data_IF_585899355891
#
_entry.id   IF_585899355891
#
_cell.length_a   1.000
_cell.length_b   1.000
_cell.length_c   1.000
_cell.angle_alpha   90.00
_cell.angle_beta   90.00
_cell.angle_gamma   90.00
#
_symmetry.space_group_name_H-M   'P 1'
#
loop_
_entity.id
_entity.type
_entity.pdbx_description
1 polymer ?
#
# COMPACT_ATOMS: atom_id res chain seq x y z
N UNK A 1 -14.51 15.56 3.74
CA UNK A 1 -13.54 14.12 2.68
C UNK A 1 -13.17 13.17 3.89
N UNK A 2 -13.86 11.43 3.24
CA UNK A 2 -13.04 10.63 4.64
C UNK A 2 -11.55 10.91 4.16
N UNK A 3 -11.09 10.02 5.28
CA UNK A 3 -9.13 9.65 5.29
C UNK A 3 -9.59 8.45 4.29
N UNK A 4 -10.37 7.42 3.88
CA UNK A 4 -10.16 6.50 2.65
C UNK A 4 -10.40 7.23 1.43
N UNK A 5 -10.97 8.43 1.33
CA UNK A 5 -11.18 9.13 -0.34
C UNK A 5 -10.26 9.71 -0.06
N UNK A 6 -9.50 10.35 0.53
CA UNK A 6 -8.24 11.04 0.56
C UNK A 6 -7.15 10.26 0.37
N UNK A 7 -7.14 8.79 0.68
CA UNK A 7 -6.26 8.20 0.46
C UNK A 7 -6.16 7.55 -1.01
N UNK A 8 -7.41 7.79 -1.70
CA UNK A 8 -7.89 6.97 -2.95
C UNK A 8 -7.78 7.89 -4.02
N UNK A 9 -7.91 9.28 -3.72
CA UNK A 9 -7.31 10.67 -4.41
C UNK A 9 -6.02 10.50 -4.69
N UNK A 10 -4.75 10.10 -3.84
CA UNK A 10 -3.66 10.45 -3.79
C UNK A 10 -3.29 8.93 -4.41
N UNK A 11 -3.45 7.72 -4.61
CA UNK A 11 -3.40 6.90 -5.16
C UNK A 11 -3.65 6.91 -6.25
N UNK A 12 -4.82 7.69 -6.84
CA UNK A 12 -5.09 7.73 -8.21
C UNK A 12 -4.35 8.65 -8.67
N UNK A 13 -3.50 9.58 -8.21
CA UNK A 13 -2.29 10.62 -9.10
C UNK A 13 -1.51 9.73 -9.88
N UNK A 14 -1.20 10.23 -11.12
CA UNK A 14 -0.39 10.04 -12.13
C UNK A 14 1.28 9.66 -11.45
N UNK A 15 1.77 8.66 -11.50
CA UNK A 15 2.83 8.24 -11.10
C UNK A 15 4.01 9.12 -12.26
N UNK A 16 4.67 9.87 -11.11
CA UNK A 16 5.47 11.18 -10.90
C UNK A 16 6.43 11.30 -10.38
N UNK A 17 7.56 12.05 -10.13
CA UNK A 17 8.16 12.23 -9.73
C UNK A 17 7.75 12.91 -7.73
N UNK A 18 6.39 14.17 -8.27
CA UNK A 18 6.02 14.48 -7.36
C UNK A 18 4.94 13.26 -6.51
N UNK A 19 4.60 12.43 -7.02
CA UNK A 19 3.72 11.29 -6.95
C UNK A 19 4.94 10.52 -5.25
N UNK A 20 5.77 10.23 -5.76
CA UNK A 20 7.06 9.47 -5.51
C UNK A 20 8.13 10.56 -4.01
N UNK A 21 7.97 11.35 -4.58
CA UNK A 21 8.78 12.69 -3.58
C UNK A 21 8.23 13.17 -2.62
N UNK A 22 6.64 13.30 -2.68
CA UNK A 22 5.46 13.92 -1.25
C UNK A 22 4.49 13.04 -1.64
N UNK A 23 4.10 12.67 -2.23
CA UNK A 23 2.26 12.24 -2.04
C UNK A 23 2.37 10.90 -1.21
N UNK A 24 3.56 10.39 -1.34
CA UNK A 24 3.79 8.76 -1.26
C UNK A 24 3.88 8.67 0.55
N UNK A 25 4.54 9.78 0.81
CA UNK A 25 5.14 10.03 2.43
C UNK A 25 3.21 10.68 3.07
N UNK A 26 2.78 11.39 2.18
CA UNK A 26 1.08 11.52 2.94
C UNK A 26 0.42 10.71 2.74
N UNK A 27 0.50 9.64 1.55
CA UNK A 27 -0.52 8.41 1.99
C UNK A 27 -0.37 7.52 2.57
N UNK A 28 0.65 6.63 3.01
CA UNK A 28 1.59 6.37 3.95
C UNK A 28 0.67 7.63 5.53
N UNK A 29 1.17 7.89 6.10
CA UNK A 29 0.41 8.83 6.96
C UNK A 29 -0.87 8.47 7.23
N UNK A 30 -1.42 8.41 5.89
CA UNK A 30 -3.23 8.34 6.25
C UNK A 30 -3.27 6.82 6.74
N UNK A 31 -2.32 5.96 5.86
CA UNK A 31 -2.89 4.27 6.49
C UNK A 31 -2.00 4.35 7.98
N UNK A 32 -1.19 4.89 7.91
CA UNK A 32 -0.39 4.99 9.48
C UNK A 32 -1.62 4.94 10.51
N UNK A 33 -2.34 6.27 10.43
CA UNK A 33 -3.34 7.14 11.26
C UNK A 33 -4.42 5.22 11.36
N UNK A 34 -4.82 4.92 10.91
CA UNK A 34 -5.64 3.75 11.08
C UNK A 34 -5.86 2.87 10.26
N UNK A 35 -4.44 2.10 10.51
CA UNK A 35 -3.96 0.68 8.98
C UNK A 35 -5.33 -0.35 9.41
N UNK A 36 -5.58 -0.91 10.28
CA UNK A 36 -6.43 -2.10 10.78
C UNK A 36 -7.70 -1.69 9.58
N UNK A 37 -8.42 -0.28 10.10
CA UNK A 37 -9.71 0.03 9.48
C UNK A 37 -9.66 -0.06 7.61
N UNK A 38 -8.34 1.33 7.65
CA UNK A 38 -8.14 1.70 6.09
C UNK A 38 -8.20 -0.03 5.12
N UNK A 39 -6.90 -0.97 5.81
CA UNK A 39 -6.25 -1.82 4.69
C UNK A 39 -7.35 -2.59 4.84
N UNK A 40 -8.14 -2.75 5.92
CA UNK A 40 -9.08 -4.06 5.70
C UNK A 40 -10.07 -3.61 4.75
N UNK A 41 -10.53 -2.44 4.75
CA UNK A 41 -11.98 -2.27 3.91
C UNK A 41 -10.94 -1.55 2.14
N UNK A 42 -9.92 -1.79 1.88
CA UNK A 42 -9.12 -1.80 1.03
C UNK A 42 -8.75 -3.11 0.40
N UNK A 43 -8.64 -4.45 1.59
CA UNK A 43 -8.73 -5.57 0.83
C UNK A 43 -9.89 -6.28 0.59
N UNK A 44 -10.80 -5.83 0.69
CA UNK A 44 -12.39 -6.01 0.10
C UNK A 44 -12.93 -5.63 -1.17
N UNK A 45 -12.38 -4.74 -1.67
CA UNK A 45 -12.20 -4.46 -3.12
C UNK A 45 -11.02 -3.98 -3.69
N UNK A 46 -9.91 -4.36 -3.61
CA UNK A 46 -8.88 -4.55 -4.35
C UNK A 46 -8.81 -4.62 -5.89
N UNK A 47 -8.99 -6.01 -5.84
CA UNK A 47 -9.58 -6.64 -6.96
C UNK A 47 -10.45 -6.11 -8.32
N UNK A 48 -11.23 -5.06 -7.79
CA UNK A 48 -11.82 -3.66 -8.73
C UNK A 48 -11.05 -2.72 -9.14
N UNK A 49 -10.09 -2.45 -8.51
CA UNK A 49 -9.17 -1.52 -8.90
C UNK A 49 -8.15 -1.01 -9.85
N UNK A 50 -7.91 -0.12 -10.52
CA UNK A 50 -7.62 0.55 -11.66
C UNK A 50 -5.86 0.16 -11.55
N UNK A 51 -5.00 -0.34 -12.42
CA UNK A 51 -3.38 -0.52 -12.25
C UNK A 51 -2.66 0.46 -11.23
N UNK A 52 -2.73 1.43 -11.54
CA UNK A 52 -2.20 2.61 -10.96
C UNK A 52 -2.59 2.54 -9.81
N UNK A 53 -3.60 2.99 -9.33
CA UNK A 53 -3.62 3.03 -7.74
C UNK A 53 -3.33 1.64 -7.08
N UNK A 54 -2.94 0.45 -7.77
CA UNK A 54 -2.36 -0.63 -7.03
C UNK A 54 -1.43 -0.90 -6.82
N UNK A 55 -0.35 0.13 -7.90
CA UNK A 55 0.51 0.05 -8.36
C UNK A 55 1.48 0.78 -6.82
N UNK A 56 0.73 2.61 -6.97
CA UNK A 56 1.18 3.01 -5.26
C UNK A 56 0.58 2.52 -3.99
N UNK A 57 -0.72 1.57 -4.10
CA UNK A 57 -0.87 0.73 -3.03
C UNK A 57 0.16 0.35 -3.09
N UNK A 58 0.88 -0.96 -3.68
CA UNK A 58 1.73 -1.98 -3.37
C UNK A 58 3.22 -1.26 -2.99
N UNK A 59 3.30 0.12 -3.60
CA UNK A 59 4.73 0.87 -2.83
C UNK A 59 4.73 1.17 -1.99
N UNK A 60 3.12 1.66 -1.46
CA UNK A 60 3.47 2.34 0.32
C UNK A 60 3.95 0.70 1.24
N UNK A 61 3.18 -0.41 0.62
CA UNK A 61 3.23 -1.20 1.64
C UNK A 61 4.51 -2.06 2.58
N UNK A 62 4.31 -2.47 3.56
CA UNK A 62 6.04 -3.37 3.87
C UNK A 62 6.47 -2.47 5.12
N UNK A 63 6.37 -1.12 4.95
CA UNK A 63 6.55 -0.19 6.36
C UNK A 63 6.35 -0.73 7.86
N UNK A 64 4.44 -1.06 7.61
CA UNK A 64 4.30 -1.27 8.94
C UNK A 64 3.90 -2.50 9.46
N UNK A 65 3.56 -3.06 10.22
CA UNK A 65 3.64 -4.59 11.09
C UNK A 65 2.72 -4.92 11.12
N UNK A 66 1.15 -4.56 10.92
CA UNK A 66 -0.16 -4.50 10.91
C UNK A 66 -0.55 -5.83 10.64
N UNK A 67 -1.36 -7.01 10.97
CA UNK A 67 -1.56 -8.14 10.31
C UNK A 67 -2.33 -7.96 8.93
N UNK A 68 -3.03 -7.01 8.78
CA UNK A 68 -3.96 -6.56 7.88
C UNK A 68 -3.21 -6.32 6.32
N UNK A 69 -2.30 -5.69 6.81
CA UNK A 69 -1.37 -4.92 5.53
C UNK A 69 -0.62 -6.54 4.73
N UNK A 70 -0.03 -7.27 5.94
CA UNK A 70 0.64 -8.58 5.49
C UNK A 70 -0.65 -9.65 4.54
N UNK A 71 -1.48 -9.65 4.82
CA UNK A 71 -2.57 -10.19 4.12
C UNK A 71 -2.78 -9.17 2.72
N UNK A 72 -2.79 -7.96 2.85
CA UNK A 72 -3.19 -7.33 1.63
C UNK A 72 -2.03 -7.55 0.97
N UNK A 73 -0.56 -7.41 1.26
CA UNK A 73 0.59 -7.49 0.01
C UNK A 73 0.12 -8.97 -0.52
N UNK A 74 -0.14 -9.89 0.46
CA UNK A 74 -0.04 -11.39 -0.10
C UNK A 74 -1.28 -11.13 -1.23
N UNK A 75 -2.22 -10.77 -0.84
CA UNK A 75 -3.55 -10.65 -1.83
C UNK A 75 -3.01 -9.86 -3.57
N UNK A 76 -1.77 -9.07 -3.34
CA UNK A 76 -1.37 -8.20 -4.57
C UNK A 76 -0.90 -9.09 -5.18
N UNK A 77 0.04 -10.76 -4.68
CA UNK A 77 0.63 -10.98 -5.65
C UNK A 77 0.04 -12.16 -6.46
N UNK A 78 -1.49 -12.21 -5.90
CA UNK A 78 -2.48 -12.47 -7.01
C UNK A 78 -3.14 -11.81 -8.06
N UNK A 79 -2.37 -10.53 -8.67
CA UNK A 79 -3.06 -9.31 -9.38
C UNK A 79 -2.49 -9.55 -10.68
N UNK A 80 -3.85 -9.79 -11.48
CA UNK A 80 -2.82 -9.46 -13.05
C UNK A 80 -2.13 -8.54 -13.80
N UNK A 81 -2.11 -7.25 -13.06
CA UNK A 81 -0.89 -6.07 -13.26
C UNK A 81 0.30 -7.02 -12.48
N UNK A 82 1.53 -6.99 -13.47
CA UNK A 82 2.75 -7.55 -13.65
C UNK A 82 3.45 -6.75 -12.33
N UNK A 83 3.57 -5.11 -12.57
CA UNK A 83 4.07 -4.27 -11.62
C UNK A 83 3.29 -3.91 -10.41
N UNK A 84 2.49 -4.61 -10.30
CA UNK A 84 1.52 -4.37 -8.26
C UNK A 84 1.99 -5.99 -8.10
N UNK A 85 2.53 -7.04 -8.77
CA UNK A 85 2.91 -8.18 -8.41
C UNK A 85 4.63 -7.81 -8.17
N UNK A 86 4.94 -7.00 -9.10
CA UNK A 86 6.36 -6.62 -8.58
C UNK A 86 6.50 -5.53 -7.16
N UNK A 87 5.97 -4.73 -6.70
CA UNK A 87 5.70 -4.14 -5.86
C UNK A 87 5.83 -4.97 -4.81
N UNK A 88 4.40 -5.65 -4.85
CA UNK A 88 3.76 -6.65 -3.84
C UNK A 88 5.05 -7.73 -3.35
N UNK A 89 6.12 -8.00 -4.29
CA UNK A 89 7.36 -8.61 -3.78
C UNK A 89 8.31 -7.73 -3.06
N UNK A 90 8.58 -6.41 -3.49
CA UNK A 90 9.66 -5.75 -2.71
C UNK A 90 8.54 -5.45 -1.69
N UNK A 91 7.45 -5.06 -1.42
CA UNK A 91 7.12 -4.88 0.16
C UNK A 91 6.76 -6.31 1.00
N UNK A 92 6.90 -7.54 0.59
CA UNK A 92 7.63 -8.52 1.29
C UNK A 92 8.96 -8.45 2.03
N UNK A 93 9.74 -7.84 1.12
CA UNK A 93 11.47 -8.10 1.58
C UNK A 93 11.12 -6.65 2.73
N UNK A 94 10.56 -5.41 2.48
CA UNK A 94 10.39 -4.62 3.62
C UNK A 94 9.84 -5.15 4.87
N UNK A 95 8.94 -5.76 4.69
CA UNK A 95 8.22 -6.14 5.70
C UNK A 95 9.16 -7.26 6.69
N UNK A 96 9.65 -7.98 6.04
CA UNK A 96 10.38 -9.07 6.56
C UNK A 96 11.85 -7.90 7.34
N UNK A 97 11.81 -7.02 6.71
CA UNK A 97 13.66 -6.08 7.51
C UNK A 97 12.75 -5.26 7.96
N UNK A 98 11.51 -4.62 8.52
CA UNK A 98 10.71 -3.90 9.56
C UNK A 98 10.69 -4.45 10.28
N UNK A 99 10.42 -6.14 10.63
CA UNK A 99 10.01 -7.12 11.59
C UNK A 99 11.50 -6.88 12.75
N UNK A 100 12.38 -7.08 11.78
CA UNK A 100 13.98 -7.41 12.27
C UNK A 100 14.06 -5.74 12.79
N UNK A 101 13.86 -4.88 12.23
CA UNK A 101 14.24 -3.84 13.03
C UNK A 101 13.20 -3.76 14.61
N UNK A 102 12.08 -4.00 14.43
CA UNK A 102 11.58 -3.69 15.81
C UNK A 102 11.50 -5.09 16.91
N UNK A 103 12.57 -5.82 16.88
CA UNK A 103 12.98 -7.18 17.39
C UNK A 103 14.45 -6.38 18.10
N UNK A 104 15.30 -5.58 18.04
CA UNK A 104 16.35 -4.87 18.45
C UNK A 104 15.81 -4.05 19.42
#
# INVERSE_FOLDING_TARGET
MSKFEKLVRLLDHPDDNYWGDILAGEAREIIDSDPEVLLSFILEQWESWPENRLEHLAYLLGEGVSNVEEKLIIALHGSKYKSVVFHAKEAVIELESTRNRQRL
#
